data_IF_506333987776
#
_entry.id   IF_506333987776
#
_cell.length_a   1.000
_cell.length_b   1.000
_cell.length_c   1.000
_cell.angle_alpha   90.00
_cell.angle_beta   90.00
_cell.angle_gamma   90.00
#
_symmetry.space_group_name_H-M   'P 1'
#
loop_
_entity.id
_entity.type
_entity.pdbx_description
1 polymer ?
#
# COMPACT_ATOMS: atom_id res chain seq x y z
N UNK A 1 -3.57 -3.54 14.88
CA UNK A 1 -3.29 -2.45 13.93
C UNK A 1 -1.95 -3.47 13.59
N UNK A 2 -2.31 -3.44 12.42
CA UNK A 2 -1.12 -4.09 11.58
C UNK A 2 -0.07 -3.45 10.89
N UNK A 3 1.09 -3.45 10.87
CA UNK A 3 2.24 -3.25 10.41
C UNK A 3 3.31 -3.78 9.52
N UNK A 4 3.63 -2.88 8.10
CA UNK A 4 3.87 -3.79 7.30
C UNK A 4 5.34 -3.13 7.08
N UNK A 5 6.30 -4.23 6.70
CA UNK A 5 7.60 -3.28 5.91
C UNK A 5 7.29 -3.80 4.26
N UNK A 6 8.48 -2.92 3.72
CA UNK A 6 8.50 -3.70 1.96
C UNK A 6 6.86 -2.99 1.38
N UNK A 7 5.81 -2.17 1.79
CA UNK A 7 4.88 -1.89 1.81
C UNK A 7 4.89 -1.04 0.42
N UNK A 8 6.05 -0.52 -0.27
CA UNK A 8 6.21 0.21 -1.50
C UNK A 8 6.44 -0.86 -2.59
N UNK A 9 6.56 -2.21 -2.64
CA UNK A 9 7.53 -3.29 -2.81
C UNK A 9 6.37 -3.68 -3.49
N UNK A 10 6.34 -4.63 -4.72
CA UNK A 10 5.51 -5.12 -5.82
C UNK A 10 4.08 -5.71 -4.98
N UNK A 11 4.86 -6.83 -3.96
CA UNK A 11 3.53 -7.67 -3.55
C UNK A 11 3.17 -6.94 -2.14
N UNK A 12 3.91 -5.80 -1.60
CA UNK A 12 3.48 -5.11 -0.72
C UNK A 12 2.55 -3.77 -0.51
N UNK A 13 2.25 -3.36 -2.31
CA UNK A 13 1.52 -2.22 -2.62
C UNK A 13 0.25 -3.05 -3.24
N UNK A 14 0.05 -4.34 -3.29
CA UNK A 14 -1.02 -5.43 -3.57
C UNK A 14 -1.80 -5.70 -1.86
N UNK A 15 -0.82 -5.63 -0.93
CA UNK A 15 -1.28 -6.47 0.07
C UNK A 15 -2.02 -5.08 0.76
N UNK A 16 -1.47 -4.02 0.94
CA UNK A 16 -2.18 -2.67 1.68
C UNK A 16 -3.44 -2.43 0.75
N UNK A 17 -4.05 -2.32 -0.52
CA UNK A 17 -4.94 -2.21 -0.99
C UNK A 17 -5.94 -3.18 -0.16
N UNK A 18 -5.59 -4.14 -0.60
CA UNK A 18 -6.63 -5.46 0.03
C UNK A 18 -6.40 -5.12 1.89
N UNK A 19 -5.99 -5.02 2.39
CA UNK A 19 -5.68 -4.74 4.06
C UNK A 19 -6.66 -3.49 3.87
N UNK A 20 -6.57 -2.49 3.23
CA UNK A 20 -7.29 -0.75 3.62
C UNK A 20 -8.61 -1.19 3.23
N UNK A 21 -9.40 -2.35 2.17
CA UNK A 21 -10.33 -2.74 1.64
C UNK A 21 -11.38 -3.28 2.62
N UNK A 22 -10.47 -4.18 3.47
CA UNK A 22 -11.22 -4.94 4.13
C UNK A 22 -11.45 -4.30 5.34
N UNK A 23 -11.05 -2.93 5.78
CA UNK A 23 -11.20 -1.97 6.35
C UNK A 23 -10.11 -2.46 7.95
N UNK A 24 -9.05 -2.59 7.45
CA UNK A 24 -8.20 -3.28 8.71
C UNK A 24 -7.19 -1.90 8.38
N UNK A 25 -6.85 -1.02 9.92
CA UNK A 25 -6.07 -0.36 10.36
C UNK A 25 -5.01 -0.89 10.10
N UNK A 26 -3.92 -0.28 9.15
CA UNK A 26 -2.80 -0.73 8.73
C UNK A 26 -1.82 0.51 8.74
N UNK A 27 -0.62 0.38 8.90
CA UNK A 27 0.47 1.17 8.83
C UNK A 27 1.92 0.24 8.17
N UNK A 28 2.10 1.26 7.37
CA UNK A 28 3.87 0.76 6.29
C UNK A 28 5.28 1.88 6.34
N UNK A 29 5.44 1.01 6.83
CA UNK A 29 7.12 1.61 6.72
C UNK A 29 7.94 1.49 5.29
N UNK A 30 7.87 3.43 5.19
CA UNK A 30 8.65 4.02 4.02
C UNK A 30 9.87 4.44 4.59
N UNK A 31 10.78 3.94 3.48
CA UNK A 31 12.08 4.50 3.72
C UNK A 31 12.00 6.03 2.64
N UNK A 32 12.77 6.65 3.40
CA UNK A 32 12.89 8.20 2.18
C UNK A 32 13.11 7.91 0.93
N UNK A 33 13.94 6.71 0.63
CA UNK A 33 14.02 6.23 -0.43
C UNK A 33 13.28 5.67 -1.62
N UNK A 34 12.31 5.54 -1.03
CA UNK A 34 10.99 4.32 -1.89
C UNK A 34 9.81 4.83 -2.58
N UNK A 35 9.55 4.78 -3.47
CA UNK A 35 8.65 5.61 -4.35
C UNK A 35 7.30 4.86 -4.17
N UNK A 36 6.68 6.27 -3.75
CA UNK A 36 5.35 6.38 -3.62
C UNK A 36 4.20 6.32 -4.67
N UNK A 37 4.52 6.74 -5.73
CA UNK A 37 3.87 6.97 -6.83
C UNK A 37 3.46 5.07 -7.27
N UNK A 38 4.69 4.36 -7.31
CA UNK A 38 4.23 2.96 -7.53
C UNK A 38 3.18 2.56 -6.48
N UNK A 39 2.50 2.38 -5.19
CA UNK A 39 1.40 2.36 -4.99
C UNK A 39 0.56 3.03 -4.57
N UNK A 40 0.22 4.29 -5.33
CA UNK A 40 -0.66 4.99 -5.64
C UNK A 40 -1.25 4.63 -7.22
N UNK A 41 0.03 4.50 -7.68
CA UNK A 41 -0.30 3.50 -8.93
C UNK A 41 -0.89 2.04 -9.30
N UNK A 42 -0.61 1.53 -8.19
CA UNK A 42 -1.65 0.05 -7.73
C UNK A 42 -2.39 0.40 -7.21
N UNK A 43 -3.14 1.21 -6.58
CA UNK A 43 -4.53 1.34 -5.88
C UNK A 43 -4.89 2.26 -6.82
N UNK A 44 -4.46 3.13 -7.95
CA UNK A 44 -5.41 3.30 -9.15
C UNK A 44 -5.62 2.33 -10.12
N UNK A 45 -5.27 1.23 -10.34
CA UNK A 45 -5.90 -0.09 -10.92
C UNK A 45 -7.15 -1.12 -10.22
N UNK A 46 -7.39 -0.78 -9.16
CA UNK A 46 -8.27 -1.37 -8.52
C UNK A 46 -9.43 -0.50 -7.78
N UNK A 47 -9.26 1.23 -7.83
CA UNK A 47 -10.19 2.18 -7.41
C UNK A 47 -10.11 3.39 -7.99
N UNK A 48 -11.20 3.98 -8.37
CA UNK A 48 -11.03 5.25 -9.29
C UNK A 48 -10.85 6.57 -7.57
N UNK A 49 -10.69 6.49 -6.79
CA UNK A 49 -9.85 6.76 -5.51
C UNK A 49 -9.31 6.20 -4.83
N UNK A 50 -7.29 6.21 -5.58
CA UNK A 50 -6.27 5.51 -4.85
C UNK A 50 -6.10 6.20 -3.69
#
# INVERSE_FOLDING_TARGET
MIFITGGTGLVGAHLLYELTLAGKRVKALKRETSNLQQVLKTFSYYSDKP
#
